data_IF_034211719699
#
_entry.id   IF_034211719699
#
_cell.length_a   1.000
_cell.length_b   1.000
_cell.length_c   1.000
_cell.angle_alpha   90.00
_cell.angle_beta   90.00
_cell.angle_gamma   90.00
#
_symmetry.space_group_name_H-M   'P 1'
#
loop_
_entity.id
_entity.type
_entity.pdbx_description
1 polymer ?
#
# COMPACT_ATOMS: atom_id res chain seq x y z
N UNK A 1 37.35 1.01 3.85
CA UNK A 1 36.35 1.19 2.47
C UNK A 1 35.32 1.91 2.38
N UNK A 2 35.16 3.08 1.58
CA UNK A 2 34.39 4.49 1.74
C UNK A 2 32.92 4.04 2.41
N UNK A 3 32.46 4.27 3.31
CA UNK A 3 31.11 4.86 3.59
C UNK A 3 30.70 6.03 2.99
N UNK A 4 29.42 5.16 2.26
CA UNK A 4 28.08 6.26 1.72
C UNK A 4 27.09 6.92 2.37
N UNK A 5 26.72 8.02 2.59
CA UNK A 5 25.79 8.57 3.62
C UNK A 5 24.93 9.57 3.14
N UNK A 6 23.25 8.97 2.53
CA UNK A 6 22.52 9.52 1.93
C UNK A 6 21.39 10.13 3.26
N UNK A 7 21.09 11.63 3.02
CA UNK A 7 19.97 11.88 3.62
C UNK A 7 19.17 11.79 3.28
N UNK A 8 17.70 12.36 3.52
CA UNK A 8 16.28 11.64 3.35
C UNK A 8 16.21 12.58 1.87
N UNK A 9 16.59 14.05 1.42
CA UNK A 9 16.93 14.75 0.51
C UNK A 9 18.02 14.12 -0.43
N UNK A 10 18.85 13.34 -0.50
CA UNK A 10 19.86 12.48 -1.42
C UNK A 10 18.76 11.25 -1.83
N UNK A 11 18.25 10.68 -1.13
CA UNK A 11 17.36 9.33 -1.25
C UNK A 11 16.35 10.22 -2.17
N UNK A 12 15.21 10.99 -1.61
CA UNK A 12 14.62 11.52 -2.66
C UNK A 12 14.71 12.28 -4.21
N UNK A 13 16.23 12.57 -4.34
CA UNK A 13 16.83 12.81 -5.78
C UNK A 13 16.95 11.62 -6.31
N UNK A 14 17.78 10.84 -5.68
CA UNK A 14 18.23 9.66 -6.45
C UNK A 14 16.53 8.78 -7.15
N UNK A 15 15.29 8.62 -6.37
CA UNK A 15 14.46 8.23 -6.08
C UNK A 15 13.38 9.01 -7.20
N UNK A 16 13.50 9.98 -7.55
CA UNK A 16 12.75 11.20 -8.13
C UNK A 16 13.14 11.49 -9.77
N UNK A 17 14.99 10.63 -9.92
CA UNK A 17 15.03 10.83 -11.28
C UNK A 17 15.20 9.12 -12.03
N UNK A 18 14.30 8.43 -11.36
CA UNK A 18 14.34 7.27 -12.02
C UNK A 18 13.58 6.63 -12.76
N UNK A 19 13.92 5.87 -13.93
CA UNK A 19 13.56 5.86 -15.25
C UNK A 19 12.58 4.49 -15.22
N UNK A 20 11.58 4.11 -15.67
CA UNK A 20 10.85 2.81 -16.10
C UNK A 20 12.13 1.53 -15.72
N UNK A 21 12.98 1.56 -16.92
CA UNK A 21 14.11 0.79 -16.85
C UNK A 21 14.58 0.84 -15.44
N UNK A 22 15.15 1.83 -14.59
CA UNK A 22 15.18 1.77 -13.82
C UNK A 22 14.46 0.87 -12.52
N UNK A 23 13.46 1.65 -12.57
CA UNK A 23 12.23 0.80 -11.39
C UNK A 23 12.36 -0.20 -11.66
N UNK A 24 12.15 -1.06 -13.60
CA UNK A 24 12.36 -2.61 -13.51
C UNK A 24 13.51 -3.28 -13.08
N UNK A 25 14.82 -2.74 -12.99
CA UNK A 25 15.71 -3.56 -12.60
C UNK A 25 15.59 -3.28 -10.84
N UNK A 26 15.31 -2.22 -10.38
CA UNK A 26 15.25 -2.46 -8.96
C UNK A 26 14.16 -3.24 -8.23
N UNK A 27 12.73 -3.59 -9.23
CA UNK A 27 12.06 -4.93 -8.94
C UNK A 27 12.52 -6.00 -9.14
N UNK A 28 13.17 -6.26 -10.12
CA UNK A 28 14.42 -7.25 -10.82
C UNK A 28 15.15 -7.86 -9.56
N UNK A 29 15.50 -6.90 -8.59
CA UNK A 29 16.65 -7.51 -7.47
C UNK A 29 16.02 -8.08 -6.59
N UNK A 30 14.77 -6.94 -6.17
CA UNK A 30 13.81 -7.30 -5.18
C UNK A 30 12.97 -9.00 -5.14
N UNK A 31 12.65 -8.31 -6.51
CA UNK A 31 11.87 -9.96 -7.03
C UNK A 31 12.82 -11.09 -6.48
N UNK A 32 14.27 -11.24 -7.11
CA UNK A 32 15.00 -12.17 -6.48
C UNK A 32 15.52 -12.72 -5.64
N UNK A 33 15.90 -11.51 -4.88
CA UNK A 33 16.07 -11.46 -3.06
C UNK A 33 14.89 -12.21 -2.31
N UNK A 34 13.86 -11.88 -2.35
CA UNK A 34 12.25 -12.39 -1.89
C UNK A 34 11.94 -13.75 -2.56
N UNK A 35 12.42 -13.94 -3.51
CA UNK A 35 12.39 -15.66 -4.10
C UNK A 35 13.39 -16.49 -3.51
N UNK A 36 14.33 -15.95 -3.00
CA UNK A 36 15.84 -16.49 -2.71
C UNK A 36 15.37 -16.75 -1.07
N UNK A 37 14.94 -15.88 -0.58
CA UNK A 37 14.12 -16.09 0.69
C UNK A 37 12.85 -17.35 0.81
N UNK A 38 11.99 -16.50 -0.06
CA UNK A 38 10.59 -18.13 -0.25
C UNK A 38 10.89 -19.38 -0.08
N UNK A 39 12.03 -19.66 -1.39
CA UNK A 39 12.51 -21.05 -1.92
C UNK A 39 13.01 -22.00 -0.59
N UNK A 40 13.19 -20.75 0.84
CA UNK A 40 13.65 -21.78 2.06
C UNK A 40 15.44 -22.57 1.24
N UNK A 41 15.56 -22.88 0.93
CA UNK A 41 16.86 -23.41 0.08
C UNK A 41 18.31 -22.80 1.07
N UNK A 42 18.61 -23.48 2.33
CA UNK A 42 19.38 -22.78 2.96
C UNK A 42 20.89 -21.78 2.99
N UNK A 43 21.63 -23.07 1.48
CA UNK A 43 22.13 -22.18 0.95
C UNK A 43 22.30 -21.02 0.19
N UNK A 44 20.72 -20.52 -0.13
CA UNK A 44 20.08 -19.15 -0.79
C UNK A 44 20.85 -18.15 0.33
N UNK A 45 21.53 -17.20 -0.20
CA UNK A 45 22.20 -16.23 0.08
C UNK A 45 20.95 -15.53 0.99
N UNK A 46 20.11 -15.27 0.74
CA UNK A 46 18.81 -14.77 1.01
C UNK A 46 17.84 -15.17 1.72
N UNK A 47 17.92 -16.72 2.31
CA UNK A 47 17.55 -17.52 2.89
C UNK A 47 16.53 -17.16 4.16
N UNK A 48 15.29 -17.41 4.63
CA UNK A 48 14.53 -17.04 5.64
C UNK A 48 15.56 -17.39 6.91
N UNK A 49 16.22 -18.32 7.44
CA UNK A 49 17.26 -18.80 7.99
C UNK A 49 17.96 -17.69 8.71
N UNK A 50 18.39 -16.53 7.95
CA UNK A 50 19.10 -15.73 8.03
C UNK A 50 18.10 -14.24 8.26
N UNK A 51 16.84 -14.15 8.10
CA UNK A 51 15.76 -13.01 8.63
C UNK A 51 15.17 -13.05 9.61
N UNK A 52 15.87 -12.68 10.98
CA UNK A 52 15.63 -12.29 11.93
C UNK A 52 14.29 -11.79 12.04
N UNK A 53 13.54 -11.99 12.99
CA UNK A 53 12.28 -11.50 13.88
C UNK A 53 12.64 -10.24 13.80
N UNK A 54 11.85 -9.11 13.67
CA UNK A 54 12.20 -7.08 14.06
C UNK A 54 11.87 -7.18 15.76
N UNK A 55 12.82 -6.92 16.30
CA UNK A 55 12.87 -6.26 17.88
C UNK A 55 12.07 -5.38 17.81
N UNK A 56 10.98 -5.26 18.77
CA UNK A 56 10.10 -3.75 19.44
C UNK A 56 10.50 -3.33 20.69
N UNK A 57 11.16 -2.21 20.94
CA UNK A 57 11.05 -1.62 22.02
C UNK A 57 10.26 -0.32 22.25
N UNK A 58 9.39 -0.21 23.50
CA UNK A 58 8.52 0.48 23.64
C UNK A 58 8.84 1.61 24.66
N UNK A 59 9.20 2.52 24.59
CA UNK A 59 9.54 3.60 25.75
C UNK A 59 8.88 5.46 25.78
N UNK A 60 8.49 5.13 26.67
CA UNK A 60 7.93 7.12 26.40
C UNK A 60 6.82 7.12 24.81
N UNK A 61 5.69 6.48 24.78
CA UNK A 61 4.94 6.50 23.85
C UNK A 61 5.68 6.78 22.34
N UNK A 62 6.93 6.37 22.59
CA UNK A 62 7.51 5.70 21.36
C UNK A 62 7.40 4.35 21.22
N UNK A 63 7.40 3.31 19.68
CA UNK A 63 7.72 2.38 19.26
C UNK A 63 9.17 2.33 18.31
N UNK A 64 10.31 1.64 18.92
CA UNK A 64 11.19 1.68 18.26
C UNK A 64 11.25 0.46 17.72
N UNK A 65 11.22 -0.03 16.63
CA UNK A 65 11.30 -0.94 15.73
C UNK A 65 12.79 -1.34 15.17
N UNK A 66 13.45 -2.26 15.43
CA UNK A 66 15.06 -2.52 14.74
C UNK A 66 14.57 -4.07 13.84
N UNK A 67 14.71 -3.70 12.23
CA UNK A 67 14.90 -4.94 11.83
C UNK A 67 15.98 -5.57 11.25
N UNK A 68 16.74 -6.36 11.45
CA UNK A 68 17.86 -6.95 11.01
C UNK A 68 17.57 -7.75 9.82
N UNK A 69 18.56 -7.77 8.51
CA UNK A 69 18.32 -8.92 7.69
C UNK A 69 20.18 -8.88 7.35
N UNK A 70 20.14 -10.08 5.83
CA UNK A 70 20.66 -10.34 5.35
C UNK A 70 20.42 -10.49 4.00
N UNK A 71 21.23 -9.94 2.73
CA UNK A 71 20.87 -10.03 1.64
C UNK A 71 21.79 -11.03 1.01
N UNK A 72 22.81 -11.85 1.66
CA UNK A 72 23.94 -12.44 1.79
C UNK A 72 24.74 -12.12 0.96
N UNK A 73 24.99 -10.73 0.28
CA UNK A 73 25.75 -9.45 0.01
C UNK A 73 26.21 -8.92 0.79
N UNK A 74 25.51 -8.45 2.12
CA UNK A 74 25.52 -7.49 2.80
C UNK A 74 24.65 -8.08 3.98
N UNK A 75 24.97 -7.51 5.26
CA UNK A 75 24.47 -7.55 7.00
C UNK A 75 24.17 -6.22 6.86
N UNK A 76 22.72 -5.91 7.94
CA UNK A 76 22.39 -4.47 7.67
C UNK A 76 21.08 -4.58 8.97
N UNK A 77 20.73 -3.48 9.28
CA UNK A 77 19.35 -3.47 9.99
C UNK A 77 18.82 -1.49 9.56
N UNK A 78 17.65 -2.07 9.63
CA UNK A 78 16.63 -0.66 9.75
C UNK A 78 16.53 -0.72 11.33
N UNK A 79 16.32 0.70 11.75
CA UNK A 79 16.49 0.94 12.80
C UNK A 79 14.84 1.68 13.06
N UNK A 80 13.48 2.23 13.11
CA UNK A 80 12.73 3.25 12.68
C UNK A 80 11.81 3.79 13.93
N UNK A 81 11.54 4.51 14.46
CA UNK A 81 10.93 4.83 15.72
C UNK A 81 9.69 5.48 15.05
N UNK A 82 8.21 5.26 15.85
CA UNK A 82 6.93 5.67 15.60
C UNK A 82 6.84 6.38 16.83
N UNK A 83 6.07 7.55 16.99
CA UNK A 83 5.35 8.13 17.94
C UNK A 83 4.18 7.85 18.11
N UNK A 84 3.46 7.23 18.60
CA UNK A 84 1.59 6.55 19.01
C UNK A 84 1.32 8.33 19.63
N UNK A 85 0.04 8.54 19.69
CA UNK A 85 -0.40 9.27 20.42
C UNK A 85 -1.09 9.07 21.81
N UNK A 86 -0.90 9.50 22.26
CA UNK A 86 -0.85 9.47 24.17
C UNK A 86 -2.54 8.88 24.22
N UNK A 87 -2.94 7.83 24.52
CA UNK A 87 -4.18 7.80 24.69
C UNK A 87 -4.71 8.69 26.24
N UNK A 88 -5.24 9.68 26.65
CA UNK A 88 -5.50 10.13 27.69
C UNK A 88 -6.64 9.77 27.63
N UNK A 89 -6.91 8.32 28.65
CA UNK A 89 -8.01 8.09 29.31
C UNK A 89 -8.62 8.92 30.54
N UNK A 90 -9.45 9.94 30.52
CA UNK A 90 -9.61 10.76 31.84
C UNK A 90 -10.76 9.66 32.37
N UNK A 91 -10.46 9.35 33.32
CA UNK A 91 -11.14 8.60 34.37
C UNK A 91 -11.71 9.51 34.94
N UNK A 92 -12.84 9.83 34.55
CA UNK A 92 -14.35 10.57 35.14
C UNK A 92 -14.43 9.10 35.84
N UNK A 93 -14.50 9.43 37.22
CA UNK A 93 -15.05 9.04 38.33
C UNK A 93 -16.55 9.90 38.61
N UNK A 94 -17.71 9.85 38.09
CA UNK A 94 -18.88 10.39 38.30
C UNK A 94 -19.74 10.33 39.49
N UNK A 95 -19.75 10.95 41.09
CA UNK A 95 -20.17 10.79 41.72
C UNK A 95 -21.74 11.72 41.91
N UNK A 96 -22.98 10.79 41.66
CA UNK A 96 -24.26 11.24 41.87
C UNK A 96 -24.67 12.06 42.52
N UNK A 97 -25.34 13.46 42.46
CA UNK A 97 -26.81 14.09 42.94
C UNK A 97 -27.73 14.63 41.68
N UNK A 98 -28.93 14.14 41.54
CA UNK A 98 -29.89 15.26 41.25
C UNK A 98 -30.22 16.28 41.83
N UNK A 99 -30.80 17.32 40.66
CA UNK A 99 -31.88 18.19 40.63
C UNK A 99 -32.53 18.73 39.76
N UNK A 100 -33.55 18.08 39.39
CA UNK A 100 -34.72 18.90 38.36
C UNK A 100 -34.22 20.40 37.81
N UNK A 101 -34.57 21.08 36.84
CA UNK A 101 -34.84 22.43 36.05
C UNK A 101 -35.75 22.34 34.67
N UNK A 102 -36.42 23.18 34.43
CA UNK A 102 -37.13 22.57 33.65
C UNK A 102 -36.65 23.70 32.20
N UNK A 103 -37.04 23.27 30.92
CA UNK A 103 -37.20 24.11 29.50
C UNK A 103 -36.70 25.31 29.52
N UNK A 104 -36.41 25.36 28.15
CA UNK A 104 -37.10 26.18 27.02
C UNK A 104 -35.73 26.31 25.34
N UNK A 105 -36.28 26.11 24.28
CA UNK A 105 -35.76 26.17 23.37
C UNK A 105 -36.06 27.41 22.37
N UNK A 106 -35.87 28.12 21.44
CA UNK A 106 -35.76 27.80 20.32
C UNK A 106 -34.28 28.50 19.04
N UNK A 107 -34.31 27.95 18.01
CA UNK A 107 -33.85 28.46 16.80
C UNK A 107 -32.84 29.78 16.70
N UNK A 108 -31.60 29.80 16.35
CA UNK A 108 -30.83 30.74 15.79
C UNK A 108 -30.59 30.26 14.53
N UNK A 109 -30.65 31.39 13.57
CA UNK A 109 -30.28 31.40 12.41
C UNK A 109 -28.56 31.32 12.08
N UNK A 110 -28.72 31.07 10.51
CA UNK A 110 -27.08 30.48 9.56
C UNK A 110 -26.16 31.90 9.69
N UNK A 111 -25.07 32.31 9.92
CA UNK A 111 -24.16 32.95 8.84
C UNK A 111 -23.13 31.86 8.43
N UNK A 112 -22.26 31.66 8.00
CA UNK A 112 -21.86 32.45 6.72
C UNK A 112 -20.59 32.37 6.72
N UNK A 113 -19.71 31.71 6.44
CA UNK A 113 -18.09 30.91 5.77
C UNK A 113 -18.10 30.73 4.77
N UNK A 114 -17.48 32.09 4.14
CA UNK A 114 -17.49 31.69 2.73
C UNK A 114 -15.55 31.30 2.72
N UNK A 115 -15.32 29.73 2.16
CA UNK A 115 -14.13 30.12 1.59
C UNK A 115 -14.00 30.63 0.45
N UNK A 116 -13.33 31.57 -0.66
CA UNK A 116 -13.29 32.15 -1.58
C UNK A 116 -11.74 32.17 -2.23
N UNK A 117 -11.73 32.16 -3.27
CA UNK A 117 -10.43 31.58 -4.18
C UNK A 117 -9.16 30.79 -3.77
N UNK A 118 -9.06 29.96 -4.37
CA UNK A 118 -7.41 29.15 -5.09
C UNK A 118 -8.03 28.43 -5.82
N UNK A 119 -8.88 28.87 -7.15
CA UNK A 119 -9.20 28.00 -8.43
C UNK A 119 -8.75 29.15 -9.42
N UNK A 120 -7.62 28.95 -10.15
CA UNK A 120 -7.26 29.84 -11.28
C UNK A 120 -6.23 28.34 -12.02
N UNK A 121 -5.50 27.60 -11.81
CA UNK A 121 -4.57 26.87 -12.11
C UNK A 121 -5.24 25.39 -12.08
N UNK A 122 -6.26 25.38 -12.29
CA UNK A 122 -6.38 23.31 -11.81
C UNK A 122 -7.30 23.22 -13.69
N UNK A 123 -6.39 23.18 -14.70
CA UNK A 123 -7.16 23.07 -15.97
C UNK A 123 -7.08 21.30 -16.39
N UNK A 124 -6.07 20.79 -15.91
CA UNK A 124 -7.02 19.12 -15.99
C UNK A 124 -7.29 18.81 -14.61
N UNK A 125 -7.78 19.18 -13.52
CA UNK A 125 -8.28 18.48 -12.53
C UNK A 125 -9.59 18.67 -12.38
N UNK A 126 -10.76 17.43 -12.66
CA UNK A 126 -12.18 17.83 -12.51
C UNK A 126 -12.43 17.59 -10.96
N UNK A 127 -12.06 18.68 -10.39
CA UNK A 127 -13.10 18.52 -9.00
C UNK A 127 -14.93 18.29 -9.47
N UNK A 128 -14.55 16.49 -9.49
CA UNK A 128 -15.91 16.77 -9.78
C UNK A 128 -17.12 16.34 -8.61
N UNK A 129 -17.87 16.54 -7.74
CA UNK A 129 -18.51 15.70 -6.98
C UNK A 129 -19.34 14.45 -7.91
N UNK A 130 -19.13 13.46 -7.48
CA UNK A 130 -19.64 12.33 -8.60
C UNK A 130 -21.17 11.96 -8.79
N UNK A 131 -21.73 13.27 -9.23
CA UNK A 131 -23.32 12.97 -9.55
C UNK A 131 -23.37 13.47 -10.86
N UNK A 132 -24.34 12.19 -12.02
CA UNK A 132 -25.64 12.19 -12.08
C UNK A 132 -25.52 10.83 -13.14
N UNK A 133 -26.57 9.98 -12.95
CA UNK A 133 -27.48 9.01 -13.88
C UNK A 133 -27.88 8.12 -12.65
N UNK A 134 -29.18 7.73 -12.88
CA UNK A 134 -30.16 6.88 -12.56
C UNK A 134 -30.22 5.85 -11.47
N UNK A 135 -31.15 6.10 -10.45
CA UNK A 135 -31.89 4.93 -9.34
C UNK A 135 -31.61 3.48 -10.30
N UNK A 136 -31.12 2.48 -10.12
CA UNK A 136 -31.75 1.02 -10.07
C UNK A 136 -31.72 0.37 -8.77
N UNK A 137 -32.77 -0.12 -8.26
CA UNK A 137 -33.56 -0.20 -7.00
C UNK A 137 -32.70 -1.51 -6.74
N UNK A 138 -31.27 -2.08 -6.05
CA UNK A 138 -30.65 -2.81 -5.70
C UNK A 138 -30.62 -3.00 -4.46
N UNK A 139 -31.15 -3.53 -3.55
CA UNK A 139 -31.42 -3.30 -1.89
C UNK A 139 -29.43 -3.78 -1.29
N UNK A 140 -28.92 -2.75 -1.37
CA UNK A 140 -27.56 -2.74 -0.08
C UNK A 140 -27.54 -1.36 -0.05
N UNK A 141 -27.88 -0.55 0.75
CA UNK A 141 -27.67 1.03 0.92
C UNK A 141 -26.38 1.80 1.29
N UNK A 142 -25.24 1.82 0.73
CA UNK A 142 -24.34 2.37 1.10
C UNK A 142 -24.14 3.56 1.55
N UNK A 143 -25.73 4.24 1.73
CA UNK A 143 -25.74 5.57 2.28
C UNK A 143 -25.65 5.37 3.90
N UNK A 144 -25.46 4.31 4.75
CA UNK A 144 -25.55 4.24 6.03
C UNK A 144 -24.07 3.54 6.08
N UNK A 145 -23.01 4.00 5.71
CA UNK A 145 -21.61 3.62 5.92
C UNK A 145 -20.77 4.67 6.48
N UNK A 146 -20.44 4.79 7.39
CA UNK A 146 -19.82 5.84 8.51
C UNK A 146 -18.20 5.59 8.69
N UNK A 147 -17.66 6.08 8.11
CA UNK A 147 -16.15 6.00 7.96
C UNK A 147 -15.06 6.00 9.36
N UNK A 148 -14.40 4.75 9.51
CA UNK A 148 -14.14 4.34 11.02
C UNK A 148 -13.56 5.64 11.74
N UNK A 149 -13.44 5.64 13.13
CA UNK A 149 -12.71 6.51 14.13
C UNK A 149 -11.03 7.14 13.75
N UNK A 150 -10.50 5.43 13.42
CA UNK A 150 -9.00 5.15 13.77
C UNK A 150 -8.32 6.21 12.37
N UNK A 151 -9.37 6.43 11.47
CA UNK A 151 -8.71 7.39 10.31
C UNK A 151 -8.97 9.00 10.86
N UNK A 152 -9.00 9.26 12.12
CA UNK A 152 -9.21 10.48 12.48
C UNK A 152 -8.31 11.67 13.28
N UNK A 153 -6.50 10.87 13.69
CA UNK A 153 -5.42 11.03 14.05
C UNK A 153 -4.66 11.89 13.10
N UNK A 154 -4.60 13.18 13.39
CA UNK A 154 -3.89 14.39 12.75
C UNK A 154 -2.41 14.06 12.43
N UNK A 155 -1.71 13.13 13.02
CA UNK A 155 -0.32 13.31 13.41
C UNK A 155 0.59 12.34 12.27
N UNK A 156 1.76 12.92 11.66
CA UNK A 156 2.30 12.02 10.67
C UNK A 156 2.54 10.80 11.29
N UNK A 157 2.13 9.71 10.83
CA UNK A 157 2.70 8.26 10.71
C UNK A 157 3.69 7.54 10.21
N UNK A 158 4.84 8.27 9.37
CA UNK A 158 5.73 8.50 8.96
C UNK A 158 6.77 7.48 9.89
N UNK A 159 7.35 6.32 9.40
CA UNK A 159 8.71 5.96 10.44
C UNK A 159 10.09 6.73 10.29
N UNK A 160 10.20 7.56 11.11
CA UNK A 160 11.60 8.09 10.92
C UNK A 160 12.64 7.15 11.27
N UNK A 161 13.69 7.25 11.07
CA UNK A 161 14.65 6.02 10.99
C UNK A 161 15.72 5.85 10.19
N UNK A 162 16.59 4.90 10.35
CA UNK A 162 17.89 4.81 8.81
C UNK A 162 18.06 3.35 8.86
N UNK A 163 18.96 3.05 7.54
CA UNK A 163 18.84 1.65 7.50
C UNK A 163 20.67 1.89 7.56
N UNK A 164 21.21 0.90 7.87
CA UNK A 164 22.64 0.63 8.03
C UNK A 164 23.27 -0.92 7.23
N UNK A 165 24.37 -0.65 6.38
CA UNK A 165 24.80 -1.41 5.44
C UNK A 165 25.97 -2.03 5.54
N UNK A 166 26.72 -3.41 6.16
CA UNK A 166 27.77 -3.59 5.68
C UNK A 166 28.00 -4.42 4.92
N UNK A 167 29.00 -5.38 4.48
CA UNK A 167 29.51 -5.82 3.57
C UNK A 167 29.81 -7.72 4.12
N UNK A 168 29.97 -8.46 3.76
CA UNK A 168 30.02 -9.71 3.73
C UNK A 168 30.88 -10.21 5.27
N UNK A 169 32.48 -8.66 5.30
CA UNK A 169 33.05 -8.57 5.79
C UNK A 169 33.07 -7.81 7.17
N UNK A 170 31.86 -7.32 7.30
CA UNK A 170 31.71 -6.28 8.65
C UNK A 170 32.28 -4.85 7.80
N UNK A 171 32.85 -4.80 6.79
CA UNK A 171 33.18 -3.47 6.59
C UNK A 171 31.73 -2.43 5.98
N UNK A 172 31.72 -0.95 6.83
CA UNK A 172 30.77 -0.42 6.39
C UNK A 172 30.29 -0.01 4.83
N UNK A 173 29.34 0.15 4.28
CA UNK A 173 28.98 -0.02 3.57
C UNK A 173 28.12 1.46 2.90
N UNK A 174 27.32 1.58 3.83
CA UNK A 174 26.54 3.12 3.93
C UNK A 174 25.29 2.96 4.87
N UNK A 175 24.99 4.39 5.04
CA UNK A 175 23.95 4.86 6.09
C UNK A 175 22.57 5.41 5.24
N UNK A 176 21.65 5.11 5.28
CA UNK A 176 20.47 5.38 4.83
C UNK A 176 19.17 5.82 4.98
N UNK A 177 18.69 7.22 5.09
CA UNK A 177 17.75 7.64 5.39
C UNK A 177 16.66 6.62 5.49
N UNK A 178 16.31 6.04 6.32
CA UNK A 178 14.65 5.36 6.35
C UNK A 178 13.59 5.79 5.45
N UNK A 179 13.14 6.99 5.70
CA UNK A 179 11.87 7.77 5.48
C UNK A 179 11.10 7.49 4.36
N UNK A 180 12.07 7.72 3.32
CA UNK A 180 11.18 7.79 1.91
C UNK A 180 11.56 6.90 1.19
N UNK A 181 12.68 6.04 1.50
CA UNK A 181 12.94 4.71 0.82
C UNK A 181 11.81 3.33 1.54
N UNK A 182 11.27 3.76 2.98
CA UNK A 182 10.80 2.70 3.25
C UNK A 182 9.41 2.68 2.49
N UNK A 183 8.96 4.06 2.30
CA UNK A 183 7.21 3.97 1.81
C UNK A 183 7.93 3.74 -0.43
N UNK A 184 8.75 4.05 -0.65
CA UNK A 184 9.29 3.45 -1.49
C UNK A 184 9.71 2.17 -1.75
N UNK A 185 10.46 1.73 -1.16
CA UNK A 185 10.43 0.27 -1.17
C UNK A 185 9.51 -0.90 -0.80
N UNK A 186 8.09 -0.67 -0.33
CA UNK A 186 7.04 -0.96 0.26
C UNK A 186 6.08 -0.76 -1.22
N UNK A 187 6.39 0.08 -2.12
CA UNK A 187 5.31 0.43 -3.56
C UNK A 187 6.01 -0.60 -4.32
N UNK A 188 7.63 -0.88 -4.09
CA UNK A 188 8.24 -1.33 -5.48
C UNK A 188 7.74 -2.50 -5.20
N UNK A 189 7.98 -3.83 -4.14
CA UNK A 189 7.52 -4.59 -3.48
C UNK A 189 5.91 -4.99 -4.21
N UNK A 190 4.91 -4.02 -3.84
CA UNK A 190 3.52 -4.01 -3.84
C UNK A 190 3.25 -4.32 -5.17
N UNK A 191 3.69 -3.35 -6.50
CA UNK A 191 3.75 -2.98 -7.84
C UNK A 191 4.12 -4.32 -8.72
N UNK A 192 5.50 -5.17 -7.94
CA UNK A 192 5.12 -6.41 -8.68
C UNK A 192 3.76 -7.34 -9.32
N UNK A 193 2.98 -7.24 -8.71
CA UNK A 193 1.67 -7.95 -9.01
C UNK A 193 0.98 -6.75 -9.67
N UNK A 194 1.33 -5.64 -9.64
CA UNK A 194 0.80 -4.43 -10.74
C UNK A 194 1.30 -4.91 -12.23
N UNK A 195 2.21 -5.06 -12.66
CA UNK A 195 2.95 -5.08 -14.04
C UNK A 195 2.70 -6.88 -14.19
N UNK A 196 1.75 -7.65 -13.85
CA UNK A 196 1.10 -8.94 -14.23
C UNK A 196 -0.45 -8.64 -14.64
N UNK A 197 -1.11 -7.87 -14.49
CA UNK A 197 -2.46 -7.54 -14.18
C UNK A 197 -2.43 -6.96 -16.01
N UNK A 198 -3.69 -7.25 -16.83
CA UNK A 198 -3.84 -7.25 -17.90
C UNK A 198 -4.09 -5.81 -18.27
N UNK A 199 -4.97 -5.15 -17.86
CA UNK A 199 -5.85 -4.06 -18.09
C UNK A 199 -6.04 -3.24 -16.79
N UNK A 200 -5.34 -2.01 -16.64
CA UNK A 200 -5.45 -0.94 -15.51
C UNK A 200 -5.61 0.37 -15.82
N UNK A 201 -7.09 0.87 -16.02
CA UNK A 201 -7.46 1.75 -16.44
C UNK A 201 -7.94 2.57 -15.14
N UNK A 202 -8.19 2.46 -13.89
CA UNK A 202 -8.31 2.85 -12.81
C UNK A 202 -7.82 2.73 -11.53
N UNK A 203 -7.18 3.37 -11.27
CA UNK A 203 -6.18 3.21 -9.82
C UNK A 203 -7.12 4.00 -8.48
N UNK A 204 -7.56 3.11 -7.61
CA UNK A 204 -8.22 4.05 -6.21
C UNK A 204 -7.02 3.89 -4.87
N UNK A 205 -6.47 4.72 -4.13
CA UNK A 205 -5.88 4.68 -3.75
C UNK A 205 -6.45 5.42 -2.15
N UNK A 206 -6.28 4.63 -0.91
CA UNK A 206 -6.81 5.04 0.14
C UNK A 206 -5.28 5.57 1.38
N UNK A 207 -5.96 6.74 1.71
CA UNK A 207 -4.74 7.85 1.84
C UNK A 207 -4.21 8.67 0.68
N UNK A 208 -3.13 9.36 1.82
CA UNK A 208 -2.87 10.78 1.15
C UNK A 208 -0.85 11.28 2.18
N UNK A 209 -0.74 10.44 2.08
CA UNK A 209 0.59 10.25 2.45
C UNK A 209 1.91 9.34 1.80
N UNK A 210 3.05 9.28 2.29
CA UNK A 210 4.37 8.72 1.49
C UNK A 210 4.03 7.76 0.77
N UNK A 211 2.94 6.72 1.37
CA UNK A 211 2.73 5.40 0.83
C UNK A 211 2.30 5.66 -0.15
N UNK A 212 1.09 6.09 0.21
CA UNK A 212 -0.07 7.04 -1.46
C UNK A 212 0.90 7.33 -2.17
N UNK A 213 1.58 8.46 -2.35
CA UNK A 213 2.64 8.76 -2.83
C UNK A 213 3.12 7.66 -3.63
N UNK A 214 4.36 7.09 -3.19
CA UNK A 214 5.03 6.15 -3.82
C UNK A 214 4.25 5.09 -4.43
N UNK A 215 3.06 4.74 -3.80
CA UNK A 215 2.54 3.31 -4.73
C UNK A 215 1.37 3.93 -6.02
N UNK A 216 0.75 5.41 -6.35
CA UNK A 216 0.54 6.17 -7.40
C UNK A 216 2.04 6.48 -8.36
N UNK A 217 2.90 7.10 -7.78
CA UNK A 217 4.05 7.25 -8.69
C UNK A 217 4.92 6.13 -9.31
N UNK A 218 4.78 4.69 -8.57
CA UNK A 218 5.33 3.76 -9.54
C UNK A 218 4.57 2.90 -10.50
N UNK A 219 3.22 3.16 -9.61
CA UNK A 219 1.78 2.41 -10.85
C UNK A 219 1.56 3.85 -11.95
N UNK A 220 1.87 4.41 -12.52
CA UNK A 220 1.69 5.50 -13.15
C UNK A 220 3.09 5.64 -13.73
N UNK A 221 4.37 5.33 -13.26
CA UNK A 221 5.55 4.60 -14.06
C UNK A 221 5.70 3.86 -15.01
N UNK A 222 4.92 2.61 -14.03
CA UNK A 222 4.90 0.73 -14.81
C UNK A 222 3.50 0.82 -15.74
N UNK A 223 2.68 1.85 -15.55
CA UNK A 223 1.26 1.45 -16.77
C UNK A 223 0.72 3.00 -16.77
N UNK A 224 1.38 4.02 -16.61
CA UNK A 224 0.59 5.03 -16.68
C UNK A 224 0.27 5.58 -18.30
N UNK A 225 0.37 4.09 -19.35
CA UNK A 225 -0.19 4.34 -20.48
C UNK A 225 -1.24 3.97 -21.19
N UNK A 226 -1.81 3.05 -19.70
CA UNK A 226 -3.07 2.90 -19.49
C UNK A 226 -3.79 3.58 -18.01
N UNK A 227 -3.36 4.19 -17.15
CA UNK A 227 -4.39 4.58 -16.49
C UNK A 227 -4.97 5.77 -17.21
N UNK A 228 -5.87 5.71 -16.82
CA UNK A 228 -6.76 6.88 -16.84
C UNK A 228 -7.78 7.98 -15.85
N UNK A 229 -6.98 7.27 -14.93
CA UNK A 229 -8.35 7.94 -13.80
C UNK A 229 -7.41 7.13 -12.50
N UNK A 230 -7.06 8.16 -11.64
CA UNK A 230 -6.60 8.14 -10.08
C UNK A 230 -7.98 8.70 -9.36
N UNK A 231 -7.93 8.01 -8.49
CA UNK A 231 -9.02 8.30 -6.99
C UNK A 231 -8.41 7.80 -5.57
N UNK A 232 -8.15 9.17 -5.00
CA UNK A 232 -7.57 9.38 -3.88
C UNK A 232 -8.84 9.75 -2.81
N UNK A 233 -8.76 8.49 -2.12
CA UNK A 233 -9.72 8.58 -0.78
C UNK A 233 -9.43 8.44 0.23
N UNK A 234 -9.20 9.88 1.04
CA UNK A 234 -8.65 10.02 2.37
C UNK A 234 -9.21 11.09 3.46
N UNK A 235 -9.29 10.86 4.68
CA UNK A 235 -10.16 11.68 5.43
C UNK A 235 -9.91 13.15 5.24
N UNK A 236 -8.66 13.37 4.79
CA UNK A 236 -8.42 15.24 4.63
C UNK A 236 -8.04 15.56 3.74
N UNK A 237 -9.20 16.09 2.62
CA UNK A 237 -9.40 16.66 1.51
C UNK A 237 -7.83 17.20 0.97
N UNK A 238 -7.50 18.58 2.04
CA UNK A 238 -6.32 18.82 1.85
C UNK A 238 -5.27 18.14 1.52
N UNK A 239 -5.02 17.29 2.48
CA UNK A 239 -4.05 15.99 2.25
C UNK A 239 -4.33 15.53 0.79
N UNK A 240 -5.39 14.98 0.37
CA UNK A 240 -5.71 14.70 -0.86
C UNK A 240 -5.23 15.68 -1.81
N UNK A 241 -5.87 17.11 -2.16
CA UNK A 241 -5.11 17.89 -2.88
C UNK A 241 -3.83 18.39 -3.20
N UNK A 242 -2.80 18.42 -1.53
CA UNK A 242 -1.65 18.05 -1.55
C UNK A 242 -1.06 17.18 -2.65
N UNK A 243 -1.73 16.06 -2.32
CA UNK A 243 -1.32 14.78 -3.33
C UNK A 243 -1.56 14.51 -4.67
N UNK A 244 -2.48 14.95 -4.77
CA UNK A 244 -3.02 15.46 -6.43
C UNK A 244 -1.92 16.62 -7.12
N UNK A 245 -1.60 17.76 -6.30
CA UNK A 245 -0.56 18.55 -6.50
C UNK A 245 1.01 17.90 -6.82
N UNK A 246 0.78 16.88 -6.21
CA UNK A 246 2.50 16.49 -6.43
C UNK A 246 2.29 15.82 -7.85
N UNK A 247 1.40 15.54 -8.52
CA UNK A 247 1.28 14.94 -9.69
C UNK A 247 0.82 15.59 -10.69
N UNK A 248 1.02 17.26 -10.45
CA UNK A 248 0.37 18.37 -11.62
C UNK A 248 1.66 18.38 -12.27
N UNK A 249 1.52 18.24 -13.65
CA UNK A 249 3.04 18.86 -14.43
C UNK A 249 3.01 20.18 -14.39
N UNK A 250 4.27 20.65 -14.02
CA UNK A 250 4.70 22.08 -14.16
C UNK A 250 5.45 21.81 -15.96
N UNK A 251 4.67 22.98 -16.40
CA UNK A 251 5.08 22.94 -18.10
C UNK A 251 6.49 22.38 -19.06
N UNK A 252 7.45 22.18 -17.75
CA UNK A 252 8.79 22.23 -17.74
C UNK A 252 8.90 20.35 -17.92
N UNK A 253 8.12 19.82 -17.21
CA UNK A 253 8.30 18.37 -17.16
C UNK A 253 7.86 17.36 -18.17
N UNK A 254 7.64 17.33 -19.38
CA UNK A 254 6.85 16.42 -20.24
C UNK A 254 7.41 15.73 -20.39
N UNK A 255 7.49 14.57 -18.88
CA UNK A 255 7.81 13.01 -19.20
C UNK A 255 7.40 12.36 -19.71
N UNK A 256 7.73 11.44 -20.83
CA UNK A 256 6.35 10.85 -21.44
C UNK A 256 5.28 9.99 -21.59
N UNK A 257 5.32 9.86 -19.73
CA UNK A 257 4.92 8.40 -19.28
C UNK A 257 3.10 8.78 -18.77
N UNK A 258 2.90 10.33 -18.88
CA UNK A 258 1.48 10.42 -18.35
C UNK A 258 0.37 11.39 -19.47
N UNK A 259 -0.11 10.40 -20.08
CA UNK A 259 -1.47 11.19 -21.08
C UNK A 259 -2.46 11.89 -20.03
N UNK A 260 -3.22 12.47 -20.32
CA UNK A 260 -4.40 13.23 -20.03
C UNK A 260 -5.70 11.75 -18.71
N UNK A 261 -4.41 12.24 -17.58
CA UNK A 261 -4.78 10.85 -16.49
C UNK A 261 -5.68 12.45 -15.49
N UNK A 262 -7.01 11.82 -15.34
CA UNK A 262 -7.86 12.57 -14.25
C UNK A 262 -7.83 12.16 -12.93
N UNK A 263 -7.26 13.27 -12.18
CA UNK A 263 -7.20 12.99 -10.49
C UNK A 263 -8.78 13.54 -10.24
N UNK A 264 -9.17 12.36 -9.30
CA UNK A 264 -10.28 12.86 -8.25
C UNK A 264 -9.58 12.36 -6.97
N UNK A 265 -10.31 13.46 -6.16
CA UNK A 265 -10.22 13.56 -4.99
C UNK A 265 -11.87 13.11 -3.67
N UNK A 266 -11.98 12.14 -2.84
CA UNK A 266 -13.03 11.89 -1.89
C UNK A 266 -12.41 12.08 -0.44
N UNK A 267 -12.93 12.90 -0.10
CA UNK A 267 -13.10 12.90 1.46
C UNK A 267 -14.56 12.69 2.48
N UNK A 268 -14.66 11.69 3.74
CA UNK A 268 -16.26 11.53 4.31
C UNK A 268 -17.21 12.58 4.55
N UNK A 269 -16.41 14.02 4.51
CA UNK A 269 -17.22 14.94 4.58
C UNK A 269 -17.78 15.57 3.40
N UNK A 270 -17.65 14.65 2.34
CA UNK A 270 -18.64 15.03 0.77
C UNK A 270 -19.76 13.96 1.37
N UNK A 271 -21.38 14.68 0.88
CA UNK A 271 -22.37 14.08 0.92
C UNK A 271 -22.49 12.78 -0.01
N UNK A 272 -23.57 11.65 0.71
CA UNK A 272 -23.65 10.73 -0.43
C UNK A 272 -22.11 9.77 -0.35
N UNK A 273 -21.16 10.13 0.80
CA UNK A 273 -20.01 9.59 0.82
C UNK A 273 -19.66 7.90 0.50
N UNK A 274 -20.72 7.02 1.28
CA UNK A 274 -21.24 5.73 1.47
C UNK A 274 -21.17 5.75 -0.28
N UNK A 275 -22.52 5.73 -1.02
CA UNK A 275 -22.46 5.48 -2.17
C UNK A 275 -21.57 5.99 -3.19
N UNK A 276 -20.76 7.22 -3.32
CA UNK A 276 -19.52 7.09 -3.93
C UNK A 276 -18.61 6.71 -3.66
N UNK A 277 -18.27 5.91 -2.50
CA UNK A 277 -17.37 5.14 -1.76
C UNK A 277 -17.00 3.94 -2.64
N UNK A 278 -18.52 3.53 -2.49
CA UNK A 278 -18.80 1.98 -2.96
C UNK A 278 -19.06 1.72 -4.79
N UNK A 279 -19.25 3.06 -5.27
CA UNK A 279 -18.92 2.98 -6.62
C UNK A 279 -17.53 3.39 -7.02
N UNK A 280 -16.44 3.83 -6.53
CA UNK A 280 -15.13 4.42 -6.92
C UNK A 280 -14.55 2.91 -6.31
N UNK A 281 -14.91 2.24 -5.15
CA UNK A 281 -14.42 0.58 -5.11
C UNK A 281 -14.72 -0.19 -6.35
N UNK A 282 -15.85 -0.18 -6.71
CA UNK A 282 -16.03 -0.88 -7.51
C UNK A 282 -15.81 -0.68 -9.08
N UNK A 283 -15.36 0.58 -9.21
CA UNK A 283 -14.88 0.75 -10.66
C UNK A 283 -13.47 0.54 -10.85
N UNK A 284 -12.75 0.31 -9.34
CA UNK A 284 -11.15 0.13 -9.35
C UNK A 284 -10.53 -1.00 -10.22
N UNK A 285 -9.78 -0.95 -10.99
CA UNK A 285 -8.78 -2.06 -11.19
C UNK A 285 -7.55 -2.09 -10.10
N UNK A 286 -7.62 -1.56 -9.39
CA UNK A 286 -6.68 -1.91 -8.63
C UNK A 286 -6.63 -0.73 -7.53
N UNK A 287 -6.50 -1.29 -6.41
CA UNK A 287 -6.78 -0.51 -4.79
C UNK A 287 -5.63 -0.64 -3.88
N UNK A 288 -4.95 0.33 -3.74
CA UNK A 288 -3.89 0.64 -2.79
C UNK A 288 -4.57 1.03 -1.53
N UNK A 289 -4.78 0.39 -0.64
CA UNK A 289 -5.08 0.98 1.46
C UNK A 289 -3.34 0.88 1.88
N UNK A 290 -3.34 2.26 1.99
CA UNK A 290 -2.04 3.19 2.44
C UNK A 290 -2.40 3.67 3.35
N UNK A 291 -3.48 3.71 4.55
CA UNK A 291 -3.89 3.92 6.12
C UNK A 291 -3.82 3.16 6.88
N UNK A 292 -2.83 3.95 8.40
CA UNK A 292 -2.85 3.00 9.39
C UNK A 292 -4.44 3.11 10.29
N UNK A 293 -5.66 2.07 9.30
CA UNK A 293 -6.75 1.73 10.06
C UNK A 293 -6.94 0.79 10.97
N UNK A 294 -7.35 0.78 11.54
CA UNK A 294 -7.91 -0.26 12.69
C UNK A 294 -9.28 -0.81 12.26
N UNK A 295 -9.98 -0.33 11.40
CA UNK A 295 -11.14 -0.73 11.29
C UNK A 295 -11.32 -0.36 9.17
N UNK A 296 -12.09 -1.72 8.75
CA UNK A 296 -12.43 -1.41 7.48
C UNK A 296 -12.16 -0.73 6.58
N UNK A 297 -11.85 -0.06 5.47
CA UNK A 297 -12.24 0.82 4.85
C UNK A 297 -13.26 1.06 4.26
N UNK A 298 -14.01 0.19 3.87
CA UNK A 298 -15.18 -0.03 3.25
C UNK A 298 -15.76 -1.55 3.91
N UNK A 299 -16.92 -1.80 3.73
CA UNK A 299 -17.86 -3.09 4.19
C UNK A 299 -17.82 -4.00 2.82
N UNK A 300 -17.81 -5.30 3.48
CA UNK A 300 -17.41 -6.16 2.53
C UNK A 300 -18.21 -6.73 1.11
N UNK A 301 -19.21 -6.10 1.51
CA UNK A 301 -20.52 -6.78 0.47
C UNK A 301 -19.90 -5.76 -0.83
N UNK A 302 -19.04 -4.71 -0.99
CA UNK A 302 -18.61 -3.80 -1.55
C UNK A 302 -18.17 -4.91 -3.01
N UNK A 303 -17.19 -5.68 -2.27
CA UNK A 303 -16.55 -6.43 -3.18
C UNK A 303 -17.17 -8.08 -3.46
N UNK A 304 -17.39 -8.55 -2.25
CA UNK A 304 -18.25 -9.87 -1.75
C UNK A 304 -19.81 -10.05 -2.46
N UNK A 305 -20.27 -8.91 -2.87
CA UNK A 305 -21.51 -8.99 -3.38
C UNK A 305 -21.49 -9.42 -4.96
N UNK A 306 -22.38 -10.03 -5.56
CA UNK A 306 -22.71 -10.44 -6.70
C UNK A 306 -22.05 -9.78 -8.15
N UNK A 307 -22.47 -7.99 -7.65
CA UNK A 307 -22.15 -7.05 -8.20
C UNK A 307 -20.88 -7.12 -8.59
N UNK A 308 -20.06 -6.93 -6.84
CA UNK A 308 -18.90 -7.28 -6.74
C UNK A 308 -17.92 -7.43 -6.99
N UNK A 309 -18.24 -8.90 -6.95
CA UNK A 309 -17.44 -10.14 -7.80
C UNK A 309 -17.22 -10.20 -9.23
N UNK A 310 -18.12 -8.78 -10.17
CA UNK A 310 -18.01 -9.18 -11.52
C UNK A 310 -16.76 -8.84 -12.05
N UNK A 311 -16.02 -8.22 -10.93
CA UNK A 311 -14.87 -7.43 -11.85
C UNK A 311 -13.39 -8.37 -11.09
N UNK A 312 -12.34 -8.70 -11.76
CA UNK A 312 -11.12 -9.09 -10.61
C UNK A 312 -10.35 -7.75 -10.68
N UNK A 313 -10.02 -7.64 -9.30
CA UNK A 313 -9.18 -6.90 -9.11
C UNK A 313 -7.73 -6.91 -8.90
N UNK A 314 -6.51 -5.88 -8.39
CA UNK A 314 -5.66 -6.05 -7.81
C UNK A 314 -5.85 -5.22 -6.22
N UNK A 315 -5.53 -5.92 -5.46
CA UNK A 315 -5.99 -4.99 -4.02
C UNK A 315 -4.90 -5.19 -2.94
N UNK A 316 -4.23 -4.10 -2.93
CA UNK A 316 -2.60 -4.51 -1.65
C UNK A 316 -2.96 -3.59 -0.27
N UNK A 317 -2.69 -4.09 0.69
CA UNK A 317 -2.94 -3.29 1.68
C UNK A 317 -1.45 -3.44 2.57
N UNK A 318 -1.21 -2.54 2.79
CA UNK A 318 -0.24 -1.97 2.83
C UNK A 318 -0.29 -1.19 4.62
N UNK A 319 -1.26 -0.13 4.95
CA UNK A 319 -1.10 0.57 6.63
C UNK A 319 -1.43 -0.05 7.53
N UNK A 320 -2.15 -1.15 6.70
CA UNK A 320 -2.22 -2.16 8.56
C UNK A 320 -0.78 -3.31 8.47
N UNK A 321 -0.50 -2.81 9.68
CA UNK A 321 0.88 -3.65 9.72
C UNK A 321 1.23 -4.15 10.84
N UNK A 322 -0.11 -3.78 11.81
CA UNK A 322 0.04 -4.37 13.12
C UNK A 322 -1.00 -5.76 13.43
N UNK A 323 -1.08 -6.54 14.45
CA UNK A 323 -2.53 -7.18 14.79
C UNK A 323 -3.88 -6.64 14.90
N UNK A 324 -3.92 -5.54 15.59
CA UNK A 324 -5.17 -4.70 15.33
C UNK A 324 -5.48 -3.71 14.46
N UNK A 325 -4.55 -3.18 13.84
CA UNK A 325 -4.60 -3.04 12.40
C UNK A 325 -5.53 -3.79 11.40
N UNK A 326 -6.31 -2.84 10.68
CA UNK A 326 -7.43 -3.66 9.35
C UNK A 326 -7.64 -2.57 8.73
N UNK A 327 -6.92 -2.81 7.51
CA UNK A 327 -7.93 -1.64 6.36
C UNK A 327 -9.01 -2.59 5.18
N UNK A 328 -8.92 -3.76 5.24
CA UNK A 328 -10.00 -4.95 4.60
C UNK A 328 -10.30 -5.46 5.50
N UNK A 329 -12.15 -5.45 5.23
CA UNK A 329 -12.62 -6.72 5.88
C UNK A 329 -12.20 -7.79 5.76
N UNK A 330 -12.65 -8.32 6.88
CA UNK A 330 -11.78 -9.92 7.06
C UNK A 330 -12.75 -11.29 5.66
N UNK A 331 -13.77 -10.59 5.80
CA UNK A 331 -14.55 -11.53 4.49
C UNK A 331 -14.21 -11.45 3.46
N UNK A 332 -13.55 -10.14 2.98
CA UNK A 332 -12.98 -10.09 1.69
C UNK A 332 -11.82 -11.16 1.42
N UNK A 333 -11.06 -11.45 2.37
CA UNK A 333 -9.92 -12.10 2.65
C UNK A 333 -10.72 -13.82 2.73
N UNK A 334 -11.66 -14.07 3.72
CA UNK A 334 -12.47 -15.37 3.73
C UNK A 334 -12.70 -15.72 2.02
N UNK A 335 -13.68 -14.68 1.63
CA UNK A 335 -14.28 -15.29 0.50
C UNK A 335 -12.95 -15.29 -1.15
N UNK A 336 -11.72 -14.45 -0.62
CA UNK A 336 -10.76 -14.88 -1.65
C UNK A 336 -9.71 -16.03 -1.53
N UNK A 337 -10.45 -16.82 -0.52
CA UNK A 337 -9.58 -18.14 -0.40
C UNK A 337 -10.15 -19.15 -0.44
N UNK A 338 -11.72 -19.06 -0.42
CA UNK A 338 -12.64 -20.37 -0.50
C UNK A 338 -12.17 -20.81 -1.67
N UNK A 339 -12.52 -22.16 -1.99
CA UNK A 339 -12.29 -23.00 -2.63
C UNK A 339 -13.51 -22.81 -3.63
N UNK A 340 -13.57 -22.91 -4.89
CA UNK A 340 -14.15 -22.44 -6.05
C UNK A 340 -15.02 -24.16 -6.22
N UNK A 341 -16.09 -23.80 -5.67
CA UNK A 341 -16.99 -24.79 -5.62
C UNK A 341 -17.64 -24.29 -7.28
N UNK A 342 -17.15 -26.31 -7.91
CA UNK A 342 -17.69 -25.69 -9.30
C UNK A 342 -18.90 -25.54 -9.91
N UNK A 343 -19.82 -25.32 -8.59
CA UNK A 343 -21.58 -25.35 -8.99
C UNK A 343 -21.55 -24.54 -10.57
N UNK A 344 -22.21 -24.89 -11.54
CA UNK A 344 -22.78 -24.50 -12.26
C UNK A 344 -23.71 -22.89 -12.53
N UNK A 345 -23.13 -22.37 -11.85
CA UNK A 345 -23.39 -20.52 -11.96
C UNK A 345 -23.57 -20.28 -13.38
N UNK A 346 -24.18 -19.93 -14.05
CA UNK A 346 -24.42 -19.34 -15.50
C UNK A 346 -23.58 -17.74 -15.11
N UNK A 347 -22.93 -17.23 -14.29
CA UNK A 347 -23.17 -15.46 -13.76
C UNK A 347 -21.48 -15.81 -13.80
N UNK A 348 -20.86 -15.07 -14.67
CA UNK A 348 -19.24 -15.08 -15.20
C UNK A 348 -18.91 -13.54 -14.01
N UNK A 349 -18.51 -14.77 -12.60
CA UNK A 349 -17.22 -13.92 -12.17
C UNK A 349 -15.98 -13.98 -12.01
N UNK A 350 -15.42 -13.26 -11.32
CA UNK A 350 -14.12 -13.15 -11.65
C UNK A 350 -13.06 -14.36 -10.81
N UNK A 351 -12.32 -15.01 -11.63
CA UNK A 351 -11.84 -16.17 -10.86
C UNK A 351 -10.97 -15.84 -9.59
N UNK A 352 -11.33 -16.25 -8.40
CA UNK A 352 -10.36 -16.61 -7.19
C UNK A 352 -8.88 -17.28 -7.12
N UNK A 353 -8.22 -17.16 -6.23
CA UNK A 353 -6.97 -17.46 -6.48
C UNK A 353 -6.59 -19.11 -5.35
N UNK A 354 -7.55 -18.52 -4.22
CA UNK A 354 -7.37 -19.83 -3.42
C UNK A 354 -6.59 -19.12 -2.37
N UNK A 355 -5.41 -18.19 -2.49
CA UNK A 355 -4.33 -17.50 -1.63
C UNK A 355 -4.84 -16.21 -1.65
N UNK A 356 -4.28 -15.86 -0.62
CA UNK A 356 -3.19 -14.42 -0.42
C UNK A 356 -2.32 -14.03 -0.51
N UNK A 357 -1.78 -13.15 -1.46
CA UNK A 357 -0.30 -12.74 -1.77
C UNK A 357 0.41 -12.14 -0.29
N UNK A 358 1.87 -12.68 0.25
CA UNK A 358 1.95 -11.66 0.85
C UNK A 358 3.69 -11.70 0.82
N UNK A 359 4.41 -10.39 1.76
CA UNK A 359 5.68 -10.32 1.53
C UNK A 359 6.28 -11.51 2.66
N UNK A 360 6.00 -12.09 3.36
CA UNK A 360 6.10 -12.87 4.30
C UNK A 360 5.09 -13.53 5.31
N UNK A 361 5.15 -14.98 4.89
CA UNK A 361 4.01 -15.67 5.47
C UNK A 361 3.93 -15.74 7.57
N UNK A 362 5.19 -15.82 7.75
CA UNK A 362 5.13 -15.51 9.24
C UNK A 362 5.23 -14.58 9.89
N UNK A 363 5.38 -13.51 9.28
CA UNK A 363 5.07 -11.99 9.53
C UNK A 363 3.46 -11.80 9.26
N UNK A 364 3.41 -12.60 8.63
CA UNK A 364 1.86 -11.91 7.89
C UNK A 364 0.77 -12.52 9.07
N UNK A 365 0.90 -14.09 9.28
CA UNK A 365 0.34 -14.69 10.50
C UNK A 365 0.66 -14.07 11.76
N UNK A 366 1.66 -13.41 12.39
CA UNK A 366 1.35 -12.72 13.20
C UNK A 366 0.78 -11.10 13.02
N UNK A 367 1.30 -10.44 11.95
CA UNK A 367 1.38 -9.09 12.47
C UNK A 367 0.27 -8.73 11.60
N UNK A 368 -0.58 -9.12 10.45
CA UNK A 368 -1.47 -8.55 9.82
C UNK A 368 -2.77 -8.84 10.09
N UNK A 369 -3.72 -7.90 10.89
CA UNK A 369 -4.30 -8.01 11.33
C UNK A 369 -5.96 -8.34 10.73
N UNK A 370 -5.85 -7.88 9.51
CA UNK A 370 -7.22 -8.50 8.81
C UNK A 370 -6.41 -9.93 8.11
N UNK A 371 -5.58 -10.62 8.08
CA UNK A 371 -5.24 -12.14 7.82
C UNK A 371 -5.68 -12.63 9.38
N UNK A 372 -5.13 -12.48 10.45
CA UNK A 372 -5.56 -13.09 11.98
C UNK A 372 -6.74 -12.98 12.21
N UNK A 373 -7.57 -11.77 12.05
CA UNK A 373 -9.00 -11.61 11.97
C UNK A 373 -10.45 -12.37 11.08
N UNK A 374 -9.34 -12.73 9.45
CA UNK A 374 -9.97 -13.40 8.94
C UNK A 374 -9.61 -15.23 9.57
N UNK A 375 -8.52 -15.66 10.15
CA UNK A 375 -8.58 -16.59 10.60
C UNK A 375 -7.39 -17.62 9.38
N UNK A 376 -7.53 -17.15 8.70
CA UNK A 376 -6.52 -17.89 7.57
C UNK A 376 -4.94 -18.24 8.18
N UNK A 377 -4.55 -19.65 7.53
CA UNK A 377 -3.84 -20.45 7.82
C UNK A 377 -2.20 -20.44 6.92
N UNK A 378 -1.38 -20.70 7.06
CA UNK A 378 -0.51 -20.89 5.82
C UNK A 378 -0.79 -21.05 4.38
N UNK A 379 -1.39 -22.49 4.40
CA UNK A 379 -2.15 -22.83 3.21
C UNK A 379 -2.92 -22.01 2.29
N UNK A 380 -3.66 -20.97 3.31
CA UNK A 380 -4.50 -19.84 2.68
C UNK A 380 -3.36 -18.67 1.84
N UNK A 381 -2.21 -18.18 2.03
CA UNK A 381 -1.20 -17.75 2.07
C UNK A 381 -0.27 -18.38 0.71
N UNK A 382 0.46 -17.19 0.11
CA UNK A 382 1.54 -17.33 -0.67
C UNK A 382 2.70 -16.48 -0.98
N UNK A 383 3.66 -16.63 -0.51
CA UNK A 383 4.80 -15.55 -0.34
C UNK A 383 5.25 -14.72 -1.91
N UNK A 384 4.95 -13.60 -2.29
CA UNK A 384 5.27 -13.27 -3.43
C UNK A 384 6.55 -13.62 -3.91
N UNK A 385 7.34 -13.71 -3.98
CA UNK A 385 8.75 -14.69 -3.74
C UNK A 385 8.80 -15.91 -5.09
N UNK A 386 7.65 -16.84 -4.49
CA UNK A 386 7.22 -18.18 -5.02
C UNK A 386 7.06 -18.07 -5.84
N UNK A 387 5.65 -16.54 -6.31
CA UNK A 387 4.97 -16.37 -7.95
C UNK A 387 6.02 -16.02 -8.58
N UNK A 388 7.18 -14.98 -8.44
CA UNK A 388 7.82 -14.98 -9.06
C UNK A 388 9.01 -16.15 -10.16
N UNK A 389 8.59 -17.60 -9.46
CA UNK A 389 9.36 -18.23 -10.57
C UNK A 389 7.83 -18.95 -11.12
N UNK A 390 6.81 -19.13 -10.63
CA UNK A 390 5.99 -19.89 -11.51
C UNK A 390 5.88 -18.98 -12.83
N UNK A 391 6.35 -17.51 -12.70
CA UNK A 391 6.13 -17.16 -14.16
C UNK A 391 7.30 -17.79 -15.01
N UNK A 392 8.19 -17.61 -14.66
CA UNK A 392 9.92 -18.63 -15.34
C UNK A 392 9.32 -20.16 -15.74
N UNK A 393 9.06 -20.48 -14.58
CA UNK A 393 8.74 -22.48 -14.91
C UNK A 393 7.67 -22.31 -15.75
N UNK A 394 6.50 -21.43 -15.88
CA UNK A 394 5.09 -21.88 -16.49
C UNK A 394 5.73 -20.80 -17.94
N UNK A 395 6.45 -20.33 -18.02
CA UNK A 395 6.96 -19.46 -19.81
C UNK A 395 7.79 -20.29 -19.95
N UNK A 396 8.47 -20.98 -19.43
CA UNK A 396 9.59 -22.03 -19.55
C UNK A 396 8.59 -23.40 -20.18
N UNK A 397 7.91 -23.82 -19.31
CA UNK A 397 6.99 -24.93 -19.96
C UNK A 397 5.77 -24.91 -20.96
N UNK A 398 5.35 -23.71 -21.26
CA UNK A 398 4.55 -23.12 -22.20
C UNK A 398 5.92 -23.10 -23.69
N UNK A 399 7.21 -22.76 -23.44
CA UNK A 399 7.95 -22.70 -25.06
C UNK A 399 8.20 -23.93 -25.26
N UNK A 400 8.28 -25.02 -24.21
CA UNK A 400 8.48 -26.31 -24.50
C UNK A 400 7.03 -27.04 -24.84
N UNK A 401 5.94 -26.38 -24.96
CA UNK A 401 4.59 -26.84 -25.40
C UNK A 401 3.89 -27.71 -24.42
N UNK A 402 4.55 -27.83 -23.31
CA UNK A 402 3.35 -27.79 -22.34
C UNK A 402 2.11 -27.38 -21.97
N UNK A 403 1.40 -27.71 -20.92
CA UNK A 403 0.40 -26.84 -20.89
C UNK A 403 0.37 -25.81 -19.90
N UNK A 404 1.39 -25.89 -19.30
CA UNK A 404 1.82 -24.39 -18.40
C UNK A 404 0.60 -24.10 -17.03
N UNK A 405 0.63 -23.56 -16.25
CA UNK A 405 -0.21 -22.68 -14.95
C UNK A 405 -1.25 -21.83 -15.78
N UNK A 406 -1.90 -22.63 -16.75
CA UNK A 406 -2.15 -21.38 -17.41
C UNK A 406 -3.79 -20.62 -16.47
N UNK A 407 -4.28 -21.27 -15.61
CA UNK A 407 -4.98 -21.27 -14.74
C UNK A 407 -4.59 -20.18 -13.23
N UNK A 408 -3.35 -20.26 -12.87
CA UNK A 408 -2.96 -19.19 -12.59
C UNK A 408 -2.28 -17.80 -13.25
N UNK A 409 -1.63 -17.94 -14.29
CA UNK A 409 -1.39 -16.99 -14.89
C UNK A 409 -3.23 -16.13 -15.59
N UNK A 410 -4.18 -16.65 -15.44
CA UNK A 410 -5.52 -16.02 -15.95
C UNK A 410 -5.91 -15.48 -14.55
N UNK A 411 -5.72 -16.21 -13.35
CA UNK A 411 -5.96 -15.39 -12.07
C UNK A 411 -5.24 -14.34 -11.79
N UNK A 412 -3.89 -14.04 -11.80
CA UNK A 412 -3.01 -13.18 -11.43
C UNK A 412 -3.11 -12.37 -13.04
N UNK A 413 -3.52 -12.13 -14.04
CA UNK A 413 -3.77 -11.10 -15.01
C UNK A 413 -5.05 -10.69 -14.89
N UNK A 414 -6.08 -11.45 -14.55
CA UNK A 414 -7.54 -10.92 -14.88
C UNK A 414 -8.26 -10.95 -13.41
N UNK A 415 -8.01 -12.50 -12.39
CA UNK A 415 -8.92 -12.36 -11.22
C UNK A 415 -8.49 -11.68 -10.52
N UNK A 416 -9.37 -11.87 -9.49
CA UNK A 416 -9.12 -11.10 -8.14
C UNK A 416 -7.46 -11.23 -7.30
N UNK A 417 -6.98 -10.30 -7.00
CA UNK A 417 -5.57 -10.92 -6.32
C UNK A 417 -5.18 -9.75 -4.89
N UNK A 418 -5.27 -10.41 -4.28
CA UNK A 418 -5.26 -9.82 -2.91
C UNK A 418 -3.59 -9.83 -2.31
N UNK A 419 -2.59 -8.79 -2.06
CA UNK A 419 -1.93 -8.29 -1.76
C UNK A 419 -1.62 -7.92 -0.21
N UNK A 420 -1.00 -8.67 0.55
CA UNK A 420 -0.96 -8.11 2.46
C UNK A 420 0.79 -7.81 2.59
N UNK A 421 1.17 -6.73 2.36
CA UNK A 421 2.37 -6.26 3.16
C UNK A 421 2.29 -6.27 4.68
N UNK A 422 3.24 -6.55 5.55
CA UNK A 422 3.50 -5.64 6.96
C UNK A 422 5.35 -5.69 6.88
N UNK A 423 6.11 -5.47 5.93
CA UNK A 423 7.37 -5.30 5.61
C UNK A 423 8.42 -6.08 6.07
N UNK A 424 8.85 -6.76 5.70
CA UNK A 424 10.52 -7.16 5.97
C UNK A 424 11.84 -6.55 5.79
N UNK A 425 12.80 -6.28 6.71
CA UNK A 425 14.38 -6.02 6.86
C UNK A 425 15.04 -6.28 5.21
N UNK A 426 14.63 -7.40 4.88
CA UNK A 426 15.77 -8.08 3.35
C UNK A 426 14.90 -6.94 2.66
N UNK A 427 13.84 -6.54 2.60
CA UNK A 427 13.29 -5.47 1.44
C UNK A 427 14.21 -4.38 1.43
N UNK A 428 14.24 -3.79 2.74
CA UNK A 428 14.43 -2.56 3.27
C UNK A 428 16.50 -2.55 2.82
N UNK A 429 17.14 -3.73 2.89
CA UNK A 429 18.79 -4.14 2.93
C UNK A 429 18.78 -4.10 1.25
N UNK A 430 17.92 -4.82 0.59
CA UNK A 430 18.39 -4.77 -0.76
C UNK A 430 17.64 -3.49 -1.66
N UNK A 431 16.95 -2.69 -1.03
CA UNK A 431 16.72 -1.71 -1.88
C UNK A 431 17.42 -0.28 -1.59
N UNK A 432 17.92 -0.12 0.07
CA UNK A 432 18.74 0.77 0.26
C UNK A 432 20.46 0.42 -0.56
N UNK A 433 20.89 -1.25 -0.52
CA UNK A 433 21.85 -1.18 -1.49
C UNK A 433 21.97 -0.90 -2.99
N UNK A 434 20.92 -0.96 -3.38
CA UNK A 434 20.73 -0.38 -5.01
C UNK A 434 20.92 1.11 -4.90
N UNK A 435 20.10 1.59 -4.22
CA UNK A 435 20.32 3.36 -3.63
C UNK A 435 21.63 3.43 -3.34
N UNK A 436 22.74 2.77 -2.74
CA UNK A 436 23.69 3.21 -2.29
C UNK A 436 25.05 2.90 -3.84
N UNK A 437 24.21 1.85 -4.63
CA UNK A 437 24.91 1.80 -5.79
C UNK A 437 24.90 3.20 -7.03
N UNK A 438 23.25 3.49 -6.80
CA UNK A 438 22.95 4.45 -7.84
C UNK A 438 23.47 5.76 -7.55
N UNK A 439 23.67 5.75 -6.48
CA UNK A 439 24.29 7.33 -5.31
C UNK A 439 25.49 7.34 -6.08
N UNK A 440 26.82 6.40 -5.86
CA UNK A 440 27.78 6.24 -6.34
C UNK A 440 27.77 6.43 -7.66
N UNK A 441 27.11 6.04 -8.40
CA UNK A 441 27.25 5.89 -10.07
C UNK A 441 27.03 7.43 -10.34
N UNK A 442 26.30 8.43 -9.86
CA UNK A 442 25.29 10.08 -10.12
C UNK A 442 25.97 10.98 -9.10
N UNK A 443 27.14 10.26 -8.44
CA UNK A 443 27.66 11.54 -7.29
C UNK A 443 26.95 12.38 -6.12
N UNK A 444 25.87 11.34 -5.84
CA UNK A 444 24.64 11.68 -4.82
C UNK A 444 25.34 11.63 -3.51
N UNK A 445 25.11 12.45 -2.33
CA UNK A 445 25.14 11.78 -1.01
C UNK A 445 26.44 12.04 -0.58
N UNK A 446 26.93 11.83 0.59
CA UNK A 446 28.46 11.76 1.30
C UNK A 446 29.16 10.73 1.39
N UNK A 447 30.41 10.66 0.71
CA UNK A 447 31.79 9.44 1.21
C UNK A 447 32.27 10.23 2.32
N UNK A 448 32.44 9.19 3.05
CA UNK A 448 33.06 9.02 4.41
C UNK A 448 34.36 8.07 3.91
N UNK A 449 35.75 8.58 3.50
CA UNK A 449 37.08 7.66 3.16
C UNK A 449 37.23 7.16 4.80
N UNK A 450 38.03 6.38 4.57
CA UNK A 450 38.72 5.65 5.73
C UNK A 450 37.86 5.65 7.57
N UNK A 451 36.46 5.37 6.97
CA UNK A 451 35.06 4.96 8.22
C UNK A 451 35.53 3.57 8.05
#
# INVERSE_FOLDING_TARGET
MPLTVLTDADVQEILYSLTKEDVDELQSNLAEALHSYSTGDTNSPCSASFQPHRTVIKKNGITTLFMPASTGTSVGMKIVSLEQPVSTSKKSSVSSSTSEGHSDTPAGSMSGASIRSATNDLGSMTLSPASTMSSGRNSIDGSSFQPPVSVASSQSTAPKGSITLLDRTGNPLGIVNAEELTAFRTALASTMMLTKRQNVHTVTVFGAGNQAYWHLRLALILRGDQIHHVNIINRSFERSIKLMKAFQMTQEDRVQWRKDIKFSAMSPEFGEYGRLLKEEVRKADVIFCCTPSTDPLFPAEFLTSREGRRKGRYIAAIGSYAPHMVEIHPDVLRVAVEPDHGGHHHHKHARQGGVIIVDSLESCLKEAGEVIKAKLKPEHLVEVGELMMIKKAATKEIELGGPGEQGLLDWLTKGNVIYKSVGMGLMDLVVAGDLIRLAKSRDVGVTIEDF
#
